data_IF_177140414486
#
_entry.id   IF_177140414486
#
_cell.length_a   1.000
_cell.length_b   1.000
_cell.length_c   1.000
_cell.angle_alpha   90.00
_cell.angle_beta   90.00
_cell.angle_gamma   90.00
#
_symmetry.space_group_name_H-M   'P 1'
#
loop_
_entity.id
_entity.type
_entity.pdbx_description
1 polymer ?
#
# COMPACT_ATOMS: atom_id res chain seq x y z
N UNK A 1 26.80 -12.92 -6.42
CA UNK A 1 26.10 -14.62 -7.12
C UNK A 1 24.88 -14.61 -7.72
N UNK A 2 25.36 -14.77 -8.82
CA UNK A 2 24.80 -14.91 -10.80
C UNK A 2 23.87 -13.70 -10.43
N UNK A 3 24.01 -13.10 -11.20
CA UNK A 3 23.20 -12.17 -12.02
C UNK A 3 22.25 -13.06 -13.00
N UNK A 4 21.73 -14.05 -12.67
CA UNK A 4 20.58 -14.60 -13.99
C UNK A 4 19.54 -14.96 -12.31
N UNK A 5 18.30 -14.32 -12.82
CA UNK A 5 16.80 -14.60 -12.42
C UNK A 5 16.58 -15.93 -12.22
N UNK A 6 15.48 -16.62 -11.36
CA UNK A 6 15.29 -17.36 -11.10
C UNK A 6 14.61 -18.22 -12.47
N UNK A 7 15.24 -19.68 -12.57
CA UNK A 7 14.58 -20.72 -13.64
C UNK A 7 13.42 -20.47 -13.74
N UNK A 8 12.97 -21.07 -14.76
CA UNK A 8 11.15 -20.91 -15.09
C UNK A 8 10.91 -22.61 -14.18
N UNK A 9 12.22 -23.57 -13.80
CA UNK A 9 11.38 -24.45 -12.77
C UNK A 9 11.33 -24.05 -11.24
N UNK A 10 12.28 -23.07 -10.94
CA UNK A 10 12.09 -22.14 -9.71
C UNK A 10 11.18 -21.27 -9.33
N UNK A 11 10.38 -20.60 -10.60
CA UNK A 11 9.68 -19.99 -10.62
C UNK A 11 8.21 -20.55 -10.64
N UNK A 12 7.92 -22.07 -10.88
CA UNK A 12 6.68 -22.59 -10.82
C UNK A 12 6.76 -22.99 -9.39
N UNK A 13 8.00 -23.74 -8.63
CA UNK A 13 8.21 -23.80 -7.47
C UNK A 13 7.67 -22.89 -6.54
N UNK A 14 8.16 -22.09 -6.37
CA UNK A 14 7.73 -20.77 -5.57
C UNK A 14 6.52 -20.30 -6.13
N UNK A 15 5.99 -20.68 -6.55
CA UNK A 15 4.46 -20.03 -6.99
C UNK A 15 3.96 -21.56 -6.77
N UNK A 16 3.72 -22.41 -6.30
CA UNK A 16 3.29 -23.89 -5.84
C UNK A 16 1.99 -23.97 -5.19
N UNK A 17 2.72 -22.83 -3.61
CA UNK A 17 1.81 -22.76 -2.17
C UNK A 17 0.68 -21.80 -2.63
N UNK A 18 0.56 -20.58 -3.37
CA UNK A 18 -0.42 -20.05 -4.07
C UNK A 18 -1.83 -20.86 -5.03
N UNK A 19 -0.63 -21.06 -5.99
CA UNK A 19 -1.43 -21.97 -7.52
C UNK A 19 -2.44 -22.95 -6.48
N UNK A 20 -1.80 -23.74 -5.99
CA UNK A 20 -2.71 -25.09 -4.98
C UNK A 20 -4.29 -24.14 -4.66
N UNK A 21 -4.05 -22.89 -3.50
CA UNK A 21 -4.93 -22.51 -3.22
C UNK A 21 -5.50 -21.44 -3.98
N UNK A 22 -5.18 -20.69 -5.39
CA UNK A 22 -5.91 -20.08 -6.60
C UNK A 22 -7.55 -20.80 -6.68
N UNK A 23 -7.35 -21.98 -7.14
CA UNK A 23 -9.18 -22.67 -7.45
C UNK A 23 -9.80 -22.37 -5.97
N UNK A 24 -9.72 -22.43 -5.28
CA UNK A 24 -10.61 -22.39 -3.92
C UNK A 24 -10.85 -21.15 -3.77
N UNK A 25 -10.15 -19.99 -4.02
CA UNK A 25 -10.19 -19.17 -3.67
C UNK A 25 -11.35 -18.27 -4.98
N UNK A 26 -11.05 -19.07 -6.22
CA UNK A 26 -11.61 -18.44 -7.41
C UNK A 26 -13.33 -19.13 -7.38
N UNK A 27 -13.15 -19.77 -6.54
CA UNK A 27 -14.47 -20.51 -6.17
C UNK A 27 -15.20 -19.82 -5.10
N UNK A 28 -14.63 -19.55 -4.16
CA UNK A 28 -14.93 -18.32 -3.11
C UNK A 28 -15.87 -17.49 -3.45
N UNK A 29 -14.40 -16.72 -4.64
CA UNK A 29 -15.34 -15.25 -5.07
C UNK A 29 -16.56 -15.66 -5.88
N UNK A 30 -16.57 -16.51 -6.78
CA UNK A 30 -17.79 -16.50 -7.58
C UNK A 30 -19.04 -17.11 -6.73
N UNK A 31 -19.20 -17.67 -5.91
CA UNK A 31 -20.23 -17.60 -4.66
C UNK A 31 -20.61 -16.72 -4.54
N UNK A 32 -19.62 -15.92 -3.71
CA UNK A 32 -19.76 -14.29 -3.61
C UNK A 32 -20.16 -13.58 -4.27
N UNK A 33 -19.89 -13.70 -5.56
CA UNK A 33 -20.44 -12.95 -6.42
C UNK A 33 -21.99 -13.11 -7.41
N UNK A 34 -22.58 -14.47 -6.97
CA UNK A 34 -23.74 -15.05 -6.93
C UNK A 34 -24.63 -14.18 -6.03
N UNK A 35 -24.00 -14.32 -4.43
CA UNK A 35 -25.08 -13.45 -3.29
C UNK A 35 -24.83 -12.37 -3.38
N UNK A 36 -23.89 -11.54 -4.65
CA UNK A 36 -24.14 -9.87 -4.46
C UNK A 36 -24.30 -9.44 -6.14
N UNK A 37 -25.51 -9.72 -6.38
CA UNK A 37 -26.04 -9.06 -7.71
C UNK A 37 -26.11 -7.60 -7.32
N UNK A 38 -25.05 -7.08 -8.46
CA UNK A 38 -25.73 -5.90 -9.02
C UNK A 38 -25.07 -4.20 -7.77
N UNK A 39 -24.26 -4.81 -7.05
CA UNK A 39 -24.00 -3.50 -6.21
C UNK A 39 -23.37 -2.75 -7.02
N UNK A 40 -23.28 -1.60 -6.66
CA UNK A 40 -21.97 -0.50 -6.93
C UNK A 40 -21.19 -0.37 -6.00
N UNK A 41 -19.39 -0.70 -6.51
CA UNK A 41 -18.22 -0.76 -5.93
C UNK A 41 -17.78 0.12 -5.55
N UNK A 42 -16.92 0.32 -4.77
CA UNK A 42 -15.71 1.44 -4.57
C UNK A 42 -14.16 0.63 -5.19
N UNK A 43 -13.65 1.13 -6.03
CA UNK A 43 -12.60 0.97 -6.11
C UNK A 43 -11.40 1.61 -5.52
N UNK A 44 -10.81 1.37 -4.54
CA UNK A 44 -9.63 2.29 -3.52
C UNK A 44 -8.29 1.74 -4.35
N UNK A 45 -7.95 2.40 -5.46
CA UNK A 45 -6.96 2.36 -6.03
C UNK A 45 -5.53 2.95 -5.57
N UNK A 46 -4.71 1.74 -5.02
CA UNK A 46 -3.05 2.59 -4.24
C UNK A 46 -2.22 1.84 -5.31
N UNK A 47 -1.04 2.72 -5.96
CA UNK A 47 0.13 2.37 -6.22
C UNK A 47 1.13 2.70 -5.26
N UNK A 48 1.76 1.82 -5.07
CA UNK A 48 3.06 1.70 -4.24
C UNK A 48 4.09 1.24 -4.94
N UNK A 49 4.91 3.06 -5.19
CA UNK A 49 6.22 3.01 -6.08
C UNK A 49 7.11 2.60 -5.19
N UNK A 50 8.11 1.53 -5.72
CA UNK A 50 9.36 1.37 -5.38
C UNK A 50 9.75 2.49 -5.79
N UNK A 51 10.43 3.68 -4.92
CA UNK A 51 10.64 5.25 -5.27
C UNK A 51 12.39 4.92 -5.39
N UNK A 52 12.66 4.29 -6.42
CA UNK A 52 14.24 4.38 -6.80
C UNK A 52 15.06 4.81 -7.45
N UNK A 53 15.28 6.11 -7.42
CA UNK A 53 15.33 7.17 -8.62
C UNK A 53 16.90 6.71 -9.00
N UNK A 54 17.70 5.77 -7.32
CA UNK A 54 19.42 5.86 -7.84
C UNK A 54 19.40 4.33 -9.13
N UNK A 55 18.16 3.80 -8.93
CA UNK A 55 18.35 2.47 -9.99
C UNK A 55 19.11 2.18 -11.48
N UNK A 56 20.24 1.60 -11.62
CA UNK A 56 20.80 1.86 -13.03
C UNK A 56 20.61 0.02 -13.18
N UNK A 57 20.39 0.34 -14.70
CA UNK A 57 20.18 -1.23 -15.92
C UNK A 57 21.44 -2.28 -14.90
N UNK A 58 22.78 -2.04 -14.97
CA UNK A 58 24.08 -2.80 -14.75
C UNK A 58 24.21 -3.20 -13.02
N UNK A 59 23.55 -2.85 -12.65
CA UNK A 59 23.27 -2.47 -10.78
C UNK A 59 24.53 -1.32 -10.40
N UNK A 60 24.26 -1.12 -8.76
CA UNK A 60 24.75 0.05 -8.33
C UNK A 60 23.58 1.52 -8.77
N UNK A 61 24.32 2.65 -8.44
CA UNK A 61 23.13 3.70 -7.79
C UNK A 61 23.52 4.30 -8.73
N UNK A 62 22.62 5.19 -9.61
CA UNK A 62 23.21 6.42 -10.26
C UNK A 62 23.25 7.63 -9.46
N UNK A 63 24.42 8.47 -10.54
CA UNK A 63 25.36 9.75 -10.14
C UNK A 63 23.40 10.67 -8.92
N UNK A 64 24.17 11.14 -8.43
CA UNK A 64 22.97 12.41 -7.11
C UNK A 64 22.38 13.33 -8.40
N UNK A 65 23.40 14.12 -9.86
CA UNK A 65 22.74 14.52 -10.66
C UNK A 65 21.49 13.69 -11.17
N UNK A 66 21.60 12.74 -11.88
CA UNK A 66 21.34 12.09 -12.81
C UNK A 66 19.61 11.51 -11.66
N UNK A 67 19.83 10.92 -10.26
CA UNK A 67 18.88 11.09 -9.37
C UNK A 67 17.88 12.16 -9.53
N UNK A 68 18.72 13.22 -9.28
CA UNK A 68 17.62 14.60 -8.70
C UNK A 68 16.78 15.07 -10.34
N UNK A 69 17.69 14.57 -11.10
CA UNK A 69 16.59 15.25 -12.09
C UNK A 69 15.30 13.87 -12.87
N UNK A 70 15.79 12.77 -12.59
CA UNK A 70 14.83 12.11 -12.76
C UNK A 70 13.20 11.99 -11.48
N UNK A 71 13.54 13.02 -10.56
CA UNK A 71 12.70 12.94 -9.49
C UNK A 71 11.72 14.24 -9.84
N UNK A 72 12.57 15.29 -10.58
CA UNK A 72 11.92 16.61 -11.00
C UNK A 72 11.29 16.39 -12.10
N UNK A 73 11.67 15.57 -12.89
CA UNK A 73 11.13 14.96 -14.24
C UNK A 73 9.17 14.45 -13.70
N UNK A 74 9.52 13.15 -12.95
CA UNK A 74 8.82 12.62 -12.10
C UNK A 74 7.86 13.40 -11.47
N UNK A 75 8.41 14.59 -10.61
CA UNK A 75 7.17 15.39 -10.14
C UNK A 75 6.56 16.71 -10.97
N UNK A 76 7.21 17.07 -12.64
CA UNK A 76 6.39 17.38 -13.69
C UNK A 76 5.50 16.91 -14.29
N UNK A 77 5.91 15.30 -14.31
CA UNK A 77 4.54 14.53 -14.61
C UNK A 77 3.71 14.32 -14.03
N UNK A 78 3.86 14.28 -12.47
CA UNK A 78 2.64 13.90 -11.34
C UNK A 78 1.60 14.90 -11.44
N UNK A 79 2.89 16.55 -11.62
CA UNK A 79 1.85 17.60 -11.96
C UNK A 79 0.79 17.85 -12.95
N UNK A 80 1.42 17.28 -14.18
CA UNK A 80 0.21 17.58 -15.72
C UNK A 80 -1.03 16.15 -15.55
N UNK A 81 -0.46 15.12 -14.84
CA UNK A 81 -1.12 13.93 -14.76
C UNK A 81 -2.26 14.08 -13.82
N UNK A 82 -2.03 14.56 -12.52
CA UNK A 82 -3.31 14.95 -11.34
C UNK A 82 -3.69 16.29 -12.06
N UNK A 83 -3.74 16.88 -12.67
CA UNK A 83 -4.36 17.78 -13.16
C UNK A 83 -5.26 17.50 -14.34
N UNK A 84 -4.55 16.50 -15.58
CA UNK A 84 -5.98 15.25 -16.11
C UNK A 84 -6.53 14.22 -15.70
N UNK A 85 -6.21 14.11 -14.49
CA UNK A 85 -6.70 12.90 -14.18
C UNK A 85 -6.95 13.12 -12.79
N UNK A 86 -8.52 12.66 -12.18
CA UNK A 86 -8.94 13.11 -10.84
C UNK A 86 -9.77 12.47 -10.75
N UNK A 87 -10.04 11.49 -9.48
CA UNK A 87 -11.32 10.59 -9.21
C UNK A 87 -12.53 11.44 -9.21
N UNK A 88 -13.31 10.34 -8.61
CA UNK A 88 -15.01 11.13 -8.62
C UNK A 88 -14.88 12.25 -7.36
N UNK A 89 -14.06 12.11 -6.55
CA UNK A 89 -13.65 12.90 -5.13
C UNK A 89 -13.13 14.57 -5.37
N UNK A 90 -12.61 14.67 -6.64
CA UNK A 90 -11.30 15.25 -7.67
C UNK A 90 -10.02 15.38 -7.09
N UNK A 91 -9.92 13.92 -5.87
CA UNK A 91 -8.07 13.26 -5.97
C UNK A 91 -7.59 12.98 -7.12
N UNK A 92 -6.41 13.70 -7.52
CA UNK A 92 -5.53 13.58 -8.79
C UNK A 92 -4.72 11.95 -8.33
N UNK A 93 -5.04 12.10 -9.87
CA UNK A 93 -3.77 10.43 -9.73
C UNK A 93 -2.70 10.52 -9.09
N UNK A 94 -2.45 9.51 -8.41
CA UNK A 94 -1.04 9.81 -7.45
C UNK A 94 -0.76 8.02 -6.77
N UNK A 95 0.82 8.58 -6.34
CA UNK A 95 1.56 7.27 -6.14
C UNK A 95 2.34 7.41 -4.70
N UNK A 96 1.71 6.25 -4.02
CA UNK A 96 2.75 6.28 -2.61
C UNK A 96 4.16 6.08 -2.91
N UNK A 97 5.30 6.89 -2.94
CA UNK A 97 6.43 6.65 -3.05
C UNK A 97 7.40 6.18 -1.76
N UNK A 98 7.01 5.07 -1.78
CA UNK A 98 7.89 4.41 -1.00
C UNK A 98 9.81 4.54 -0.97
N UNK A 99 10.15 5.32 -0.05
CA UNK A 99 11.34 6.30 -0.36
C UNK A 99 12.56 5.18 0.17
N UNK A 100 14.17 4.56 -0.35
CA UNK A 100 14.36 3.91 0.06
C UNK A 100 15.33 4.46 0.99
N UNK A 101 15.25 4.24 2.49
CA UNK A 101 16.18 5.06 3.67
C UNK A 101 17.35 4.84 3.63
N UNK A 102 18.01 3.61 3.23
CA UNK A 102 19.32 3.63 3.20
C UNK A 102 20.06 4.36 1.85
N UNK A 103 18.99 4.79 1.32
CA UNK A 103 19.74 6.03 -0.12
C UNK A 103 19.14 7.63 0.16
N UNK A 104 19.39 7.83 1.54
CA UNK A 104 18.79 9.13 1.69
C UNK A 104 19.69 10.31 1.09
N UNK A 105 18.80 10.98 0.23
CA UNK A 105 19.72 12.59 0.00
C UNK A 105 18.15 13.29 0.20
N UNK A 106 18.82 14.39 0.99
CA UNK A 106 17.93 15.09 1.35
C UNK A 106 17.16 16.47 0.19
N UNK A 107 18.07 16.68 -0.99
CA UNK A 107 17.28 17.50 -1.64
C UNK A 107 16.37 16.48 -2.89
N UNK A 108 16.42 15.26 -2.90
CA UNK A 108 15.59 14.23 -3.60
C UNK A 108 14.17 14.68 -2.71
N UNK A 109 14.92 14.18 -0.93
CA UNK A 109 13.63 14.12 -0.56
C UNK A 109 12.35 15.43 -0.79
N UNK A 110 13.01 16.95 -0.62
CA UNK A 110 12.68 17.85 -0.88
C UNK A 110 11.50 18.45 -1.86
N UNK A 111 11.96 17.39 -3.27
CA UNK A 111 11.37 17.77 -3.97
C UNK A 111 9.76 16.33 -3.93
N UNK A 112 10.14 15.80 -3.11
CA UNK A 112 8.98 14.40 -2.85
C UNK A 112 8.07 15.25 -1.58
N UNK A 113 8.45 16.18 -0.74
CA UNK A 113 7.62 16.75 0.30
C UNK A 113 6.92 18.11 -0.36
N UNK A 114 7.61 18.78 -1.20
CA UNK A 114 6.90 19.25 -2.12
C UNK A 114 5.62 18.40 -3.10
N UNK A 115 6.27 17.54 -3.96
CA UNK A 115 5.24 16.91 -4.04
C UNK A 115 3.33 16.03 -3.38
N UNK A 116 4.09 15.74 -2.05
CA UNK A 116 3.36 15.30 -1.26
C UNK A 116 2.48 17.00 -0.69
N UNK A 117 2.88 17.89 -0.70
CA UNK A 117 2.33 18.68 0.10
C UNK A 117 1.43 19.39 -1.28
N UNK A 118 1.58 19.48 -2.37
CA UNK A 118 0.68 19.88 -3.63
C UNK A 118 -0.42 18.61 -3.41
N UNK A 119 -0.63 17.87 -3.05
CA UNK A 119 -1.64 16.45 -2.58
C UNK A 119 -1.18 15.41 -4.15
N UNK A 120 0.16 15.23 -4.35
CA UNK A 120 0.51 14.37 -5.54
C UNK A 120 1.20 12.93 -5.51
N UNK A 121 0.60 12.95 -4.05
CA UNK A 121 1.51 11.31 -3.36
C UNK A 121 1.92 11.95 -2.26
N UNK A 122 2.35 10.77 -1.46
CA UNK A 122 2.81 10.53 0.21
C UNK A 122 3.95 9.67 0.00
N UNK A 123 5.33 10.42 0.85
CA UNK A 123 6.34 9.70 0.70
C UNK A 123 6.32 8.33 2.41
N UNK A 124 6.57 6.93 1.95
CA UNK A 124 6.55 6.16 3.19
C UNK A 124 7.78 5.57 3.30
N UNK A 125 8.12 4.01 3.83
CA UNK A 125 9.41 3.52 4.28
C UNK A 125 9.45 3.02 3.23
N UNK A 126 10.63 2.57 2.25
CA UNK A 126 11.41 1.36 1.48
C UNK A 126 12.78 1.04 2.35
N UNK A 127 12.95 -0.26 2.62
CA UNK A 127 14.34 -0.95 2.87
C UNK A 127 14.95 -1.60 2.48
N UNK A 128 15.97 -1.67 1.70
CA UNK A 128 17.02 -2.93 1.04
C UNK A 128 18.02 -3.46 2.50
N UNK A 129 18.08 -4.22 3.29
CA UNK A 129 18.91 -4.52 4.01
C UNK A 129 19.11 -5.82 3.64
N UNK A 130 20.42 -6.74 4.40
CA UNK A 130 20.68 -8.09 4.81
C UNK A 130 21.53 -8.68 2.66
N UNK A 131 21.43 -7.55 2.34
CA UNK A 131 21.85 -8.12 0.99
C UNK A 131 23.56 -8.77 0.51
N UNK A 132 24.51 -7.92 1.52
CA UNK A 132 25.79 -8.58 1.43
C UNK A 132 26.17 -9.58 2.57
N UNK A 133 25.08 -9.00 4.16
CA UNK A 133 25.38 -9.96 5.12
C UNK A 133 24.14 -9.89 5.75
N UNK A 134 23.59 -11.00 6.06
CA UNK A 134 22.06 -10.90 6.89
C UNK A 134 22.30 -10.06 8.31
N UNK A 135 20.99 -9.05 8.05
CA UNK A 135 21.19 -7.87 9.65
C UNK A 135 20.67 -8.87 10.16
N UNK A 136 20.92 -7.59 11.59
CA UNK A 136 20.29 -8.23 12.32
C UNK A 136 19.21 -7.06 12.98
N UNK A 137 18.41 -7.53 14.24
CA UNK A 137 17.50 -6.71 14.65
C UNK A 137 18.07 -5.45 15.38
N UNK A 138 18.92 -5.04 16.06
CA UNK A 138 19.28 -4.03 16.16
C UNK A 138 19.80 -3.10 15.20
N UNK A 139 20.35 -3.23 14.00
CA UNK A 139 20.63 -2.26 12.94
C UNK A 139 19.03 -2.39 12.52
N UNK A 140 18.65 -3.16 11.79
CA UNK A 140 17.37 -3.18 11.41
C UNK A 140 16.31 -2.37 12.07
N UNK A 141 15.93 -2.46 13.58
CA UNK A 141 15.73 -1.22 14.41
C UNK A 141 15.79 0.16 14.19
N UNK A 142 17.54 0.33 14.77
CA UNK A 142 17.85 1.96 14.35
C UNK A 142 17.69 2.43 13.03
N UNK A 143 17.66 1.29 11.93
CA UNK A 143 17.70 2.34 10.52
C UNK A 143 15.87 2.93 10.57
N UNK A 144 15.04 1.81 10.63
CA UNK A 144 14.01 2.08 10.76
C UNK A 144 13.62 3.68 11.73
N UNK A 145 14.07 3.62 12.87
CA UNK A 145 13.59 4.80 13.68
C UNK A 145 14.22 5.89 12.94
N UNK A 146 16.03 5.93 12.74
CA UNK A 146 16.14 6.95 12.49
C UNK A 146 15.36 7.64 10.76
N UNK A 147 15.47 6.49 10.07
CA UNK A 147 14.92 7.35 8.69
C UNK A 147 13.40 7.86 9.10
N UNK A 148 12.45 7.37 9.58
CA UNK A 148 11.29 7.62 10.01
C UNK A 148 10.86 8.68 10.97
N UNK A 149 11.82 9.14 12.11
CA UNK A 149 12.03 10.30 12.65
C UNK A 149 12.33 11.44 11.72
N UNK A 150 14.06 11.02 10.78
CA UNK A 150 14.33 11.94 9.97
C UNK A 150 13.00 12.50 8.78
N UNK A 151 12.39 12.03 8.30
CA UNK A 151 10.89 11.56 7.21
C UNK A 151 10.09 13.07 7.89
N UNK A 152 9.60 12.25 9.19
CA UNK A 152 8.50 13.05 10.23
C UNK A 152 9.10 14.75 10.73
N UNK A 153 10.63 14.83 10.98
CA UNK A 153 10.69 15.73 11.35
C UNK A 153 11.60 16.98 10.90
N UNK A 154 12.15 16.63 9.35
CA UNK A 154 13.01 16.97 8.34
C UNK A 154 12.42 17.80 7.47
N UNK A 155 11.22 16.11 6.75
CA UNK A 155 10.37 16.58 5.65
C UNK A 155 9.18 16.97 5.81
N UNK A 156 9.22 16.85 7.25
CA UNK A 156 7.09 16.49 7.42
C UNK A 156 6.02 15.68 6.83
N UNK A 157 6.99 14.48 6.52
CA UNK A 157 6.55 13.07 5.67
C UNK A 157 5.75 12.29 6.94
N UNK A 158 4.90 11.34 6.55
CA UNK A 158 4.35 10.25 7.43
C UNK A 158 3.30 10.99 7.59
N UNK A 159 2.49 10.06 8.68
CA UNK A 159 1.43 10.06 9.69
C UNK A 159 1.72 10.15 11.06
N UNK A 160 0.50 10.76 11.74
CA UNK A 160 0.25 10.25 13.11
C UNK A 160 -1.29 9.74 13.65
N UNK A 161 -1.22 9.04 14.73
CA UNK A 161 -2.53 9.12 14.94
C UNK A 161 -2.62 10.14 15.91
N UNK A 162 -2.12 11.12 16.68
CA UNK A 162 -2.38 12.17 17.50
C UNK A 162 -0.63 12.85 17.19
N UNK A 163 -0.72 14.33 17.55
CA UNK A 163 0.40 15.06 17.24
C UNK A 163 1.08 14.43 18.43
N UNK A 164 0.68 14.10 19.65
CA UNK A 164 1.84 13.74 20.35
C UNK A 164 3.00 12.00 20.53
N UNK A 165 1.60 11.55 19.56
CA UNK A 165 1.84 10.05 19.27
C UNK A 165 3.50 9.66 18.57
N UNK A 166 3.95 8.73 18.20
CA UNK A 166 5.09 8.29 17.06
C UNK A 166 4.73 8.56 15.95
N UNK A 167 5.61 9.21 14.75
CA UNK A 167 5.56 9.06 13.73
C UNK A 167 5.34 7.38 13.22
N UNK A 168 4.17 7.52 12.00
CA UNK A 168 3.47 5.55 11.83
C UNK A 168 3.97 6.11 10.43
N UNK A 169 4.48 4.65 9.70
CA UNK A 169 4.73 4.87 8.05
C UNK A 169 4.00 3.54 7.45
N UNK A 170 3.87 3.64 6.38
CA UNK A 170 3.82 2.14 5.73
C UNK A 170 5.14 1.49 5.02
N UNK A 171 5.36 0.32 4.89
CA UNK A 171 6.34 -0.09 4.60
C UNK A 171 6.58 -1.09 3.24
N UNK A 172 7.27 -1.15 2.75
CA UNK A 172 8.09 -2.26 1.33
C UNK A 172 9.56 -2.69 2.01
N UNK A 173 9.55 -3.66 2.04
CA UNK A 173 10.65 -4.50 2.09
C UNK A 173 11.27 -4.47 0.49
N UNK A 174 12.53 -4.21 0.64
CA UNK A 174 13.01 -3.90 -0.73
C UNK A 174 14.00 -5.00 -1.37
N UNK A 175 14.21 -6.15 -1.01
CA UNK A 175 14.32 -7.35 -1.38
C UNK A 175 13.21 -8.78 -1.40
N UNK A 176 11.98 -7.93 -1.47
CA UNK A 176 11.08 -8.87 -1.22
C UNK A 176 10.66 -9.88 -0.06
N UNK A 177 11.84 -9.77 0.87
CA UNK A 177 11.99 -10.79 1.93
C UNK A 177 12.08 -10.56 3.37
N UNK A 178 10.33 -10.15 3.27
CA UNK A 178 9.91 -9.71 4.59
C UNK A 178 9.99 -10.73 5.48
N UNK A 179 10.36 -10.66 6.88
CA UNK A 179 10.43 -11.18 7.51
C UNK A 179 11.36 -12.83 8.04
N UNK A 180 12.53 -12.34 6.92
CA UNK A 180 13.28 -13.28 7.04
C UNK A 180 13.13 -14.08 6.10
N UNK A 181 12.22 -14.31 4.92
CA UNK A 181 11.76 -15.33 4.14
C UNK A 181 12.20 -15.89 3.01
N UNK A 182 13.10 -15.30 2.78
CA UNK A 182 14.86 -15.68 1.91
C UNK A 182 16.02 -16.87 2.81
N UNK A 183 15.32 -16.91 4.04
CA UNK A 183 16.43 -17.79 5.02
C UNK A 183 17.71 -17.18 4.88
N UNK A 184 17.83 -15.98 5.14
CA UNK A 184 19.24 -14.99 5.55
C UNK A 184 19.73 -13.75 4.25
N UNK A 185 19.17 -14.30 3.32
CA UNK A 185 19.64 -13.32 2.22
C UNK A 185 18.80 -12.19 2.07
N UNK A 186 19.32 -10.89 1.26
CA UNK A 186 18.22 -9.97 1.52
C UNK A 186 17.37 -9.62 2.87
N UNK A 187 17.84 -9.84 3.80
CA UNK A 187 17.17 -10.07 5.14
C UNK A 187 18.04 -10.58 6.21
N UNK A 188 17.59 -11.15 7.28
CA UNK A 188 18.11 -11.56 8.26
C UNK A 188 17.39 -12.02 9.62
N UNK A 189 16.39 -11.24 9.84
CA UNK A 189 15.55 -10.89 11.52
C UNK A 189 14.77 -11.31 11.11
N UNK A 190 14.20 -12.68 12.10
CA UNK A 190 13.51 -13.45 11.77
C UNK A 190 11.95 -12.46 12.49
N UNK A 191 12.34 -11.73 13.64
CA UNK A 191 11.44 -10.43 14.50
C UNK A 191 11.23 -9.54 13.53
N UNK A 192 11.33 -9.45 12.23
CA UNK A 192 11.18 -7.83 11.37
C UNK A 192 9.89 -7.30 11.60
N UNK A 193 8.95 -8.02 11.60
CA UNK A 193 7.55 -7.76 12.28
C UNK A 193 7.12 -7.13 13.11
N UNK A 194 7.90 -7.98 14.39
CA UNK A 194 7.89 -7.01 15.51
C UNK A 194 8.12 -5.62 15.83
N UNK A 195 9.75 -5.78 15.29
CA UNK A 195 10.35 -4.56 15.54
C UNK A 195 9.33 -3.39 14.32
N UNK A 196 8.96 -3.84 12.81
CA UNK A 196 7.82 -3.21 12.29
C UNK A 196 7.23 -2.35 12.67
N UNK A 197 6.21 -2.88 13.62
CA UNK A 197 4.95 -2.89 14.43
C UNK A 197 5.64 -2.23 15.73
N UNK A 198 6.34 -2.31 16.70
CA UNK A 198 7.25 -1.34 17.78
C UNK A 198 7.66 0.09 17.12
N UNK A 199 8.51 0.18 15.70
CA UNK A 199 8.58 1.39 15.38
C UNK A 199 7.82 1.97 14.35
N UNK A 200 6.28 1.76 14.33
CA UNK A 200 5.21 1.98 13.91
C UNK A 200 4.78 2.30 12.79
N UNK A 201 5.49 1.17 11.99
CA UNK A 201 4.74 0.33 10.53
C UNK A 201 2.54 0.01 10.80
N UNK A 202 2.27 0.90 10.00
CA UNK A 202 0.71 0.46 10.68
C UNK A 202 0.29 -0.54 9.04
N UNK A 203 1.16 -0.64 7.84
CA UNK A 203 0.73 -1.47 7.27
C UNK A 203 2.00 -1.73 6.27
N UNK A 204 2.33 -3.01 5.45
CA UNK A 204 2.81 -3.94 4.63
C UNK A 204 2.20 -3.92 3.40
N UNK A 205 3.06 -3.32 2.13
CA UNK A 205 2.74 -3.04 1.30
C UNK A 205 3.97 -3.98 0.09
N UNK A 206 4.44 -5.05 0.87
CA UNK A 206 5.29 -6.18 -0.11
C UNK A 206 4.60 -6.80 -1.36
N UNK A 207 3.61 -7.48 -0.88
CA UNK A 207 2.87 -8.14 -1.36
C UNK A 207 2.10 -7.69 -2.85
N UNK A 208 1.83 -8.59 -3.77
CA UNK A 208 2.63 -9.97 -3.98
C UNK A 208 3.81 -9.67 -4.60
N UNK A 209 4.53 -10.39 -4.18
CA UNK A 209 6.32 -10.76 -4.58
C UNK A 209 6.31 -11.84 -5.57
N UNK A 210 5.40 -12.11 -6.56
CA UNK A 210 5.52 -12.84 -7.88
C UNK A 210 6.57 -12.55 -8.43
N UNK A 211 7.36 -13.47 -8.88
CA UNK A 211 6.88 -14.76 -8.92
C UNK A 211 8.54 -15.52 -7.73
N UNK A 212 9.12 -14.26 -6.81
CA UNK A 212 9.81 -14.59 -6.07
C UNK A 212 9.94 -15.67 -4.79
N UNK A 213 10.53 -16.58 -4.85
CA UNK A 213 10.91 -17.07 -3.21
C UNK A 213 10.11 -16.74 -2.40
N UNK A 214 9.41 -15.26 -1.92
CA UNK A 214 8.97 -14.70 -0.82
C UNK A 214 7.67 -14.82 -1.10
N UNK A 215 7.29 -14.52 -2.41
CA UNK A 215 5.80 -14.79 -2.28
C UNK A 215 4.80 -16.06 -1.37
N UNK A 216 3.99 -15.86 -0.45
CA UNK A 216 3.50 -16.70 0.21
C UNK A 216 1.65 -16.82 -0.69
N UNK A 217 1.22 -18.10 0.30
CA UNK A 217 0.10 -18.57 -0.57
C UNK A 217 -0.95 -17.72 0.07
N UNK A 218 -1.00 -16.83 1.10
CA UNK A 218 -1.83 -15.78 1.46
C UNK A 218 -2.36 -14.76 0.61
N UNK A 219 -3.16 -14.83 -1.06
CA UNK A 219 -3.46 -13.68 -1.75
C UNK A 219 -4.33 -12.89 -1.90
N UNK A 220 -5.04 -11.74 -2.52
CA UNK A 220 -5.91 -11.03 -2.95
C UNK A 220 -7.01 -10.86 -1.44
N UNK A 221 -5.82 -10.51 -0.61
CA UNK A 221 -6.31 -10.15 0.83
C UNK A 221 -5.95 -8.65 1.19
N UNK A 222 -6.69 -8.06 2.58
CA UNK A 222 -6.28 -7.80 3.88
C UNK A 222 -6.05 -8.23 4.81
N UNK A 223 -5.06 -8.50 5.41
CA UNK A 223 -5.18 -9.38 6.94
C UNK A 223 -3.81 -8.96 8.29
N UNK A 224 -3.97 -9.84 8.90
CA UNK A 224 -3.18 -9.43 9.90
C UNK A 224 -2.16 -10.90 9.91
N UNK A 225 -0.99 -10.64 10.17
CA UNK A 225 -0.22 -11.99 10.39
C UNK A 225 -1.15 -12.73 11.73
N UNK A 226 -0.72 -14.19 11.17
CA UNK A 226 -1.22 -15.76 12.06
C UNK A 226 -0.04 -16.34 12.88
N UNK A 227 1.08 -15.98 12.85
CA UNK A 227 1.89 -16.57 14.03
C UNK A 227 2.63 -15.38 14.31
N UNK A 228 3.53 -15.52 15.51
CA UNK A 228 3.77 -14.80 16.61
C UNK A 228 4.74 -13.51 15.77
N UNK A 229 4.76 -12.74 15.74
CA UNK A 229 5.67 -11.61 15.36
C UNK A 229 7.19 -11.40 15.48
N UNK A 230 7.61 -12.25 16.60
CA UNK A 230 9.20 -12.99 16.43
C UNK A 230 9.76 -13.94 15.97
N UNK A 231 8.84 -14.75 14.89
CA UNK A 231 9.21 -15.65 14.38
C UNK A 231 9.19 -15.14 12.82
N UNK A 232 10.01 -15.80 11.96
CA UNK A 232 10.06 -15.86 10.48
C UNK A 232 8.86 -16.15 10.02
N UNK A 233 8.51 -15.13 8.93
CA UNK A 233 7.66 -15.42 7.46
C UNK A 233 6.18 -15.15 8.86
N UNK A 234 5.94 -14.14 9.83
CA UNK A 234 4.69 -14.55 10.12
C UNK A 234 3.54 -14.26 9.63
N UNK A 235 3.58 -13.93 8.80
CA UNK A 235 2.50 -13.38 7.37
C UNK A 235 1.97 -14.52 6.51
N UNK A 236 2.60 -15.25 6.07
CA UNK A 236 2.98 -16.31 5.67
C UNK A 236 1.24 -16.76 5.90
N UNK A 237 0.56 -16.58 6.57
CA UNK A 237 -0.93 -16.85 7.25
C UNK A 237 -1.50 -15.91 8.05
N UNK A 238 -3.12 -15.81 8.11
CA UNK A 238 -3.05 -15.37 9.08
C UNK A 238 -4.67 -15.02 8.84
N UNK A 239 -5.69 -14.19 9.75
CA UNK A 239 -7.26 -13.94 9.55
C UNK A 239 -7.14 -12.85 8.52
N UNK A 240 -7.65 -12.73 7.65
CA UNK A 240 -8.78 -11.54 6.92
C UNK A 240 -9.02 -10.60 7.85
N UNK A 241 -8.82 -9.35 7.54
CA UNK A 241 -9.52 -8.04 8.33
C UNK A 241 -11.52 -8.26 8.34
N UNK A 242 -11.73 -8.02 8.85
CA UNK A 242 -13.28 -8.09 9.08
C UNK A 242 -13.91 -6.94 9.81
N UNK A 243 -15.31 -6.73 9.08
CA UNK A 243 -16.21 -5.62 10.06
C UNK A 243 -16.14 -6.54 11.38
N UNK A 244 -16.43 -5.38 12.74
CA UNK A 244 -15.82 -5.63 14.15
C UNK A 244 -15.27 -6.24 14.13
N UNK A 245 -14.19 -6.72 13.60
CA UNK A 245 -12.88 -7.63 13.98
C UNK A 245 -11.87 -6.83 14.94
N UNK A 246 -10.80 -6.97 15.50
CA UNK A 246 -9.79 -6.75 16.13
C UNK A 246 -8.58 -6.27 15.03
N UNK A 247 -7.74 -5.43 15.22
CA UNK A 247 -6.41 -5.07 13.94
C UNK A 247 -5.05 -5.22 14.87
N UNK A 248 -4.20 -6.21 14.20
CA UNK A 248 -2.66 -6.42 14.78
C UNK A 248 -2.17 -5.44 13.74
N UNK A 249 -0.86 -5.20 13.95
CA UNK A 249 -0.19 -4.47 13.00
C UNK A 249 1.13 -4.72 12.97
N UNK A 250 1.84 -5.13 11.78
CA UNK A 250 1.37 -4.11 10.69
C UNK A 250 0.49 -4.76 10.22
N UNK A 251 -0.97 -4.28 9.61
CA UNK A 251 -1.69 -5.01 8.48
C UNK A 251 -0.83 -5.48 7.21
N UNK A 252 -1.33 -6.94 6.82
CA UNK A 252 -0.76 -6.78 5.13
C UNK A 252 -2.11 -6.24 4.25
N UNK A 253 -1.80 -5.68 2.94
CA UNK A 253 -2.51 -5.83 1.86
C UNK A 253 -1.59 -6.26 0.61
N UNK A 254 -2.23 -7.08 0.21
CA UNK A 254 -1.65 -7.85 -1.01
C UNK A 254 -2.20 -7.00 -2.31
N UNK A 255 -1.67 -7.16 -3.45
CA UNK A 255 -2.30 -6.40 -4.41
C UNK A 255 -2.62 -7.89 -5.50
N UNK A 256 -3.28 -7.50 -6.34
CA UNK A 256 -3.93 -8.24 -7.26
C UNK A 256 -3.03 -9.37 -7.74
N UNK A 257 -3.45 -10.81 -7.36
CA UNK A 257 -2.44 -11.65 -8.40
C UNK A 257 -3.80 -12.83 -8.77
N UNK A 258 -3.53 -12.83 -10.15
CA UNK A 258 -4.46 -13.34 -10.85
C UNK A 258 -4.48 -13.82 -12.67
N UNK A 259 -5.26 -14.84 -12.73
CA UNK A 259 -4.62 -15.27 -13.92
C UNK A 259 -5.09 -14.33 -15.12
N UNK A 260 -4.23 -13.99 -16.42
CA UNK A 260 -5.00 -13.29 -17.48
C UNK A 260 -5.23 -14.56 -18.17
N UNK A 261 -6.18 -14.53 -19.00
CA UNK A 261 -6.92 -15.62 -20.15
C UNK A 261 -7.16 -15.20 -21.51
N UNK A 262 -6.86 -14.17 -21.95
CA UNK A 262 -7.10 -13.42 -23.00
C UNK A 262 -5.48 -14.02 -24.26
N UNK A 263 -4.18 -14.02 -23.67
CA UNK A 263 -3.67 -14.90 -24.58
C UNK A 263 -4.12 -15.75 -25.17
N UNK A 264 -3.54 -16.05 -26.70
CA UNK A 264 -3.81 -17.60 -26.79
C UNK A 264 -2.27 -18.17 -27.30
N UNK A 265 -2.02 -19.33 -27.05
CA UNK A 265 -1.30 -19.99 -27.40
C UNK A 265 -1.22 -21.66 -28.32
N UNK A 266 -1.09 -21.23 -29.59
CA UNK A 266 -1.71 -22.57 -30.63
C UNK A 266 -2.91 -22.42 -30.51
N UNK A 267 -3.84 -21.84 -30.69
CA UNK A 267 -5.35 -21.41 -30.45
C UNK A 267 -5.96 -21.60 -29.21
N UNK A 268 -5.39 -21.97 -28.14
CA UNK A 268 -5.81 -22.40 -26.75
C UNK A 268 -5.55 -21.13 -25.87
N UNK A 269 -6.23 -20.64 -25.13
CA UNK A 269 -5.81 -19.76 -23.75
C UNK A 269 -4.83 -20.07 -22.92
N UNK A 270 -4.05 -19.49 -22.74
CA UNK A 270 -2.83 -19.92 -21.97
C UNK A 270 -2.26 -19.03 -20.91
N UNK A 271 -2.73 -19.45 -20.21
CA UNK A 271 -2.58 -18.49 -18.33
C UNK A 271 -1.40 -17.69 -18.45
N UNK A 272 -1.64 -16.12 -18.48
CA UNK A 272 -0.97 -15.57 -17.69
C UNK A 272 -0.86 -15.03 -15.78
N UNK A 273 -0.01 -14.71 -15.58
CA UNK A 273 0.04 -13.77 -14.55
C UNK A 273 -0.19 -12.24 -15.01
N UNK A 274 -1.02 -11.93 -13.61
CA UNK A 274 -1.18 -10.79 -13.49
C UNK A 274 -1.05 -10.14 -12.06
N UNK A 275 0.05 -9.62 -11.80
CA UNK A 275 0.43 -9.30 -10.38
C UNK A 275 0.38 -8.20 -9.95
N UNK A 276 -0.40 -6.90 -10.71
CA UNK A 276 -0.41 -5.79 -10.54
C UNK A 276 0.73 -4.50 -10.68
N UNK A 277 1.95 -5.21 -11.66
CA UNK A 277 2.80 -4.42 -11.85
C UNK A 277 2.22 -3.33 -13.10
N UNK A 278 3.12 -1.72 -12.99
CA UNK A 278 2.53 -0.87 -14.23
C UNK A 278 3.91 -0.68 -14.51
N UNK A 279 4.12 -1.01 -15.86
CA UNK A 279 5.44 -1.43 -16.60
C UNK A 279 5.03 -1.12 -18.13
N UNK A 280 6.02 -0.87 -18.53
CA UNK A 280 5.86 -0.49 -20.87
C UNK A 280 5.58 -2.03 -20.86
N UNK A 281 5.79 -2.74 -20.37
CA UNK A 281 5.50 -4.46 -21.19
C UNK A 281 4.23 -4.82 -20.88
N UNK A 282 3.41 -4.34 -19.72
CA UNK A 282 2.41 -4.65 -19.43
C UNK A 282 1.19 -3.29 -18.97
N UNK A 283 0.41 -3.47 -20.39
CA UNK A 283 -0.64 -2.15 -20.59
C UNK A 283 -1.28 -2.60 -19.84
N UNK A 284 -2.34 -0.99 -19.47
CA UNK A 284 -3.55 -0.97 -18.73
C UNK A 284 -4.22 -0.88 -19.66
N UNK A 285 -5.55 -1.96 -19.69
CA UNK A 285 -6.80 -1.67 -19.99
C UNK A 285 -7.97 -2.12 -19.32
N UNK A 286 -9.20 -1.54 -19.50
CA UNK A 286 -10.82 -2.01 -19.01
C UNK A 286 -10.72 -3.00 -18.52
N UNK A 287 -10.32 -4.52 -19.39
CA UNK A 287 -10.29 -5.69 -18.86
C UNK A 287 -9.36 -6.56 -18.11
N UNK A 288 -8.50 -5.27 -18.08
CA UNK A 288 -7.15 -5.33 -16.93
C UNK A 288 -7.83 -5.08 -15.77
N UNK A 289 -8.15 -3.91 -15.58
CA UNK A 289 -9.02 -2.75 -14.26
C UNK A 289 -10.17 -4.28 -14.03
N UNK A 290 -10.76 -4.93 -14.58
CA UNK A 290 -11.93 -6.03 -14.52
C UNK A 290 -11.55 -7.12 -13.34
N UNK A 291 -10.39 -7.22 -14.25
CA UNK A 291 -9.23 -8.51 -13.51
C UNK A 291 -9.23 -7.78 -12.11
N UNK A 292 -8.66 -7.00 -11.75
CA UNK A 292 -8.28 -6.20 -10.36
C UNK A 292 -9.47 -6.55 -9.88
N UNK A 293 -10.54 -5.56 -9.99
CA UNK A 293 -12.06 -5.43 -9.49
C UNK A 293 -12.13 -6.93 -8.70
N UNK A 294 -12.04 -8.13 -10.15
CA UNK A 294 -12.49 -9.49 -9.66
C UNK A 294 -11.80 -9.87 -8.61
N UNK A 295 -10.65 -9.53 -8.17
CA UNK A 295 -9.21 -9.97 -6.82
C UNK A 295 -10.40 -9.69 -5.92
N UNK A 296 -11.45 -8.63 -5.78
CA UNK A 296 -12.55 -8.60 -4.77
C UNK A 296 -11.63 -8.29 -3.42
N UNK A 297 -10.36 -8.01 -3.49
CA UNK A 297 -9.59 -7.76 -2.53
C UNK A 297 -10.33 -6.68 -1.19
N UNK A 298 -10.70 -7.05 0.04
CA UNK A 298 -11.89 -6.54 0.31
C UNK A 298 -11.95 -6.78 1.81
N UNK A 299 -11.94 -5.78 3.30
CA UNK A 299 -12.41 -6.27 4.30
C UNK A 299 -13.61 -7.19 4.54
N UNK A 300 -13.28 -8.48 5.04
CA UNK A 300 -14.76 -9.29 5.03
C UNK A 300 -15.88 -8.58 5.57
N UNK A 301 -17.18 -8.73 5.00
CA UNK A 301 -18.47 -8.25 5.45
C UNK A 301 -18.38 -6.42 5.17
N UNK A 302 -17.68 -6.09 4.27
CA UNK A 302 -17.83 -4.91 3.30
C UNK A 302 -17.03 -5.01 1.58
N UNK A 303 -17.89 -5.90 1.41
CA UNK A 303 -17.34 -6.08 -0.42
C UNK A 303 -17.37 -5.51 -1.14
N UNK A 304 -18.21 -3.66 -0.90
CA UNK A 304 -18.52 -2.73 -1.82
C UNK A 304 -17.10 -1.71 -1.67
N UNK A 305 -16.20 -2.27 -0.96
CA UNK A 305 -14.81 -1.50 -0.95
C UNK A 305 -13.87 -2.60 -1.33
N UNK A 306 -13.52 -2.30 -2.45
CA UNK A 306 -12.13 -3.21 -3.22
C UNK A 306 -11.40 -2.46 -3.23
N UNK A 307 -10.21 -2.49 -2.32
CA UNK A 307 -8.84 -2.43 -2.99
C UNK A 307 -7.47 -2.90 -3.78
N UNK A 308 -7.59 -2.23 -4.38
CA UNK A 308 -6.92 -2.29 -5.66
C UNK A 308 -5.59 -1.91 -5.55
N UNK A 309 -4.05 -2.61 -4.81
CA UNK A 309 -2.98 -2.27 -4.69
C UNK A 309 -2.02 -2.97 -6.06
N UNK A 310 -1.58 -1.95 -6.41
CA UNK A 310 -0.44 -2.15 -7.69
C UNK A 310 0.85 -1.64 -7.61
N UNK A 311 1.62 -2.08 -8.04
CA UNK A 311 3.18 -1.34 -7.38
C UNK A 311 3.86 -1.09 -8.90
N UNK A 312 4.76 -0.42 -8.61
CA UNK A 312 5.58 -0.17 -9.67
C UNK A 312 7.19 0.18 -9.05
N UNK A 313 8.21 0.29 -10.12
CA UNK A 313 9.28 0.94 -9.65
C UNK A 313 9.83 2.40 -10.06
N UNK A 314 9.01 2.80 -11.19
CA UNK A 314 8.55 4.04 -11.63
C UNK A 314 10.12 4.97 -12.47
N UNK A 315 11.32 4.07 -12.34
CA UNK A 315 12.64 4.25 -12.82
C UNK A 315 13.54 3.65 -13.81
N UNK A 316 12.61 2.39 -13.85
CA UNK A 316 13.17 1.52 -15.66
C UNK A 316 12.95 2.60 -16.62
N UNK A 317 13.29 1.67 -17.56
CA UNK A 317 13.31 1.82 -19.21
C UNK A 317 11.99 2.00 -19.61
N UNK A 318 10.93 3.57 -20.03
CA UNK A 318 9.44 3.31 -20.49
C UNK A 318 8.99 3.30 -19.64
N UNK A 319 9.27 3.10 -17.93
CA UNK A 319 8.24 2.86 -16.46
C UNK A 319 7.86 4.11 -16.30
N UNK A 320 8.42 5.55 -16.48
CA UNK A 320 7.69 7.07 -16.59
C UNK A 320 6.15 6.64 -16.99
N UNK A 321 6.26 6.45 -18.92
CA UNK A 321 5.54 6.97 -19.21
C UNK A 321 4.53 5.59 -19.17
N UNK A 322 4.67 4.44 -18.70
CA UNK A 322 3.71 3.31 -18.16
C UNK A 322 2.65 3.85 -17.11
N UNK A 323 3.80 4.68 -16.39
CA UNK A 323 2.73 4.53 -14.47
C UNK A 323 2.43 6.17 -14.23
N UNK A 324 3.04 7.28 -15.32
CA UNK A 324 2.41 8.45 -15.75
C UNK A 324 1.59 8.91 -16.11
N UNK A 325 3.09 8.77 -17.77
CA UNK A 325 2.83 9.30 -19.27
C UNK A 325 1.37 9.38 -19.47
N UNK A 326 1.28 9.14 -20.50
CA UNK A 326 0.06 9.33 -22.06
C UNK A 326 -0.63 7.94 -21.70
N UNK A 327 -0.11 6.57 -22.00
CA UNK A 327 -1.03 5.41 -21.94
C UNK A 327 -1.64 5.68 -20.19
N UNK A 328 -1.06 6.04 -19.04
CA UNK A 328 -1.81 6.02 -17.74
C UNK A 328 -2.93 6.76 -17.94
N UNK A 329 -2.52 8.53 -18.29
CA UNK A 329 -3.92 9.34 -18.19
C UNK A 329 -4.79 8.28 -19.05
N UNK A 330 -4.71 8.05 -20.61
CA UNK A 330 -5.79 7.39 -21.25
C UNK A 330 -6.52 6.58 -20.69
N UNK A 331 -5.98 5.77 -20.25
CA UNK A 331 -6.24 4.34 -19.27
C UNK A 331 -7.74 4.75 -18.23
N UNK A 332 -6.78 5.71 -17.10
CA UNK A 332 -7.60 6.05 -16.11
C UNK A 332 -9.09 7.01 -16.45
N UNK A 333 -8.48 8.05 -17.81
CA UNK A 333 -9.38 8.83 -18.14
C UNK A 333 -10.94 7.53 -18.82
N UNK A 334 -10.53 6.52 -19.51
CA UNK A 334 -11.62 5.87 -19.70
C UNK A 334 -12.02 5.01 -18.47
N UNK A 335 -11.06 4.70 -17.63
CA UNK A 335 -11.66 4.15 -16.62
C UNK A 335 -13.08 4.71 -15.73
N UNK A 336 -12.39 6.04 -15.44
CA UNK A 336 -13.45 7.06 -14.65
C UNK A 336 -14.54 7.18 -15.64
N UNK A 337 -14.15 7.52 -16.87
CA UNK A 337 -15.72 7.68 -18.17
C UNK A 337 -16.69 6.59 -17.90
N UNK A 338 -15.73 4.90 -17.82
CA UNK A 338 -16.77 3.96 -17.66
C UNK A 338 -17.49 3.55 -16.44
N UNK A 339 -16.23 4.22 -15.53
CA UNK A 339 -17.59 4.13 -14.20
C UNK A 339 -18.58 4.94 -13.93
N UNK A 340 -18.55 5.80 -14.56
CA UNK A 340 -19.39 7.09 -14.40
C UNK A 340 -20.67 6.68 -15.18
N UNK A 341 -20.34 6.54 -16.37
CA UNK A 341 -21.64 5.89 -17.44
C UNK A 341 -22.12 4.99 -16.87
N UNK A 342 -22.11 4.12 -16.24
CA UNK A 342 -22.51 2.72 -16.29
C UNK A 342 -22.64 2.86 -14.73
N UNK A 343 -22.37 3.32 -14.02
CA UNK A 343 -22.44 3.62 -12.22
C UNK A 343 -22.05 2.49 -11.58
N UNK A 344 -21.58 1.43 -12.25
CA UNK A 344 -21.09 -0.19 -11.54
C UNK A 344 -20.01 0.24 -10.81
N UNK A 345 -19.13 1.20 -10.90
CA UNK A 345 -18.28 1.48 -10.30
C UNK A 345 -17.54 3.00 -9.76
N UNK A 346 -17.73 3.36 -8.88
CA UNK A 346 -16.83 4.43 -8.58
C UNK A 346 -14.94 4.34 -8.17
N UNK A 347 -14.22 5.06 -8.74
CA UNK A 347 -12.59 5.19 -8.36
C UNK A 347 -12.46 5.93 -7.71
N UNK A 348 -11.28 5.79 -6.58
CA UNK A 348 -10.71 6.41 -5.41
C UNK A 348 -9.49 6.39 -5.32
N UNK A 349 -8.76 7.16 -6.14
CA UNK A 349 -6.91 7.23 -5.81
C UNK A 349 -6.78 7.42 -4.58
N UNK A 350 -6.07 6.75 -3.96
CA UNK A 350 -5.80 6.92 -2.74
C UNK A 350 -4.09 6.21 -2.13
N UNK A 351 -3.52 7.11 -1.27
CA UNK A 351 -2.20 6.85 -0.53
C UNK A 351 -2.27 5.42 0.24
N UNK A 352 -0.95 5.34 0.60
CA UNK A 352 -1.42 3.64 1.60
C UNK A 352 -1.94 3.94 2.65
N UNK A 353 -1.34 5.14 3.08
CA UNK A 353 -2.29 5.82 4.60
C UNK A 353 -3.68 6.03 4.16
N UNK A 354 -3.89 6.41 3.51
CA UNK A 354 -5.80 6.46 2.94
C UNK A 354 -6.63 5.30 3.00
N UNK A 355 -5.89 4.29 1.62
CA UNK A 355 -6.14 3.06 1.92
C UNK A 355 -6.38 2.05 3.05
N UNK A 356 -5.13 2.60 3.73
CA UNK A 356 -5.48 1.69 5.16
C UNK A 356 -6.45 2.38 6.44
N UNK A 357 -6.19 3.74 6.45
CA UNK A 357 -7.65 4.29 7.05
C UNK A 357 -9.05 3.65 6.80
N UNK A 358 -9.17 3.71 5.02
CA UNK A 358 -10.31 3.35 4.80
C UNK A 358 -10.81 1.99 4.91
N UNK A 359 -9.54 0.82 5.33
CA UNK A 359 -9.88 -0.54 5.78
C UNK A 359 -10.31 -0.57 7.07
N UNK A 360 -9.40 0.27 7.81
CA UNK A 360 -10.01 0.64 9.59
C UNK A 360 -11.09 1.10 9.76
N UNK A 361 -11.86 1.78 8.97
CA UNK A 361 -13.26 2.38 8.89
C UNK A 361 -14.19 0.77 8.61
N UNK A 362 -13.47 0.24 7.35
CA UNK A 362 -14.60 -1.07 7.16
C UNK A 362 -14.45 -2.14 8.32
N UNK A 363 -13.28 -1.80 8.98
CA UNK A 363 -12.98 -2.78 10.39
C UNK A 363 -14.05 -2.27 10.95
N UNK A 364 -14.37 -0.64 11.73
CA UNK A 364 -15.56 0.02 12.30
C UNK A 364 -16.43 -0.13 11.85
N UNK A 365 -16.85 -0.68 10.83
CA UNK A 365 -18.33 -1.17 9.83
C UNK A 365 -19.22 0.50 9.52
N UNK A 366 -17.81 1.39 8.79
CA UNK A 366 -18.04 2.57 8.41
C UNK A 366 -19.31 2.28 6.68
N UNK A 367 -19.64 2.66 6.35
CA UNK A 367 -20.40 2.54 5.63
C UNK A 367 -20.34 4.20 4.21
N UNK A 368 -20.76 4.18 3.29
CA UNK A 368 -20.88 5.14 2.49
C UNK A 368 -19.78 5.19 1.66
N UNK A 369 -19.65 6.24 0.61
CA UNK A 369 -18.33 6.54 0.05
C UNK A 369 -16.97 6.81 0.72
N UNK A 370 -15.91 5.57 0.30
CA UNK A 370 -14.40 5.72 1.21
C UNK A 370 -13.97 6.92 1.38
N UNK A 371 -14.44 8.27 0.67
CA UNK A 371 -13.68 9.52 0.78
C UNK A 371 -13.48 9.80 1.77
N UNK A 372 -15.03 10.04 2.69
CA UNK A 372 -14.87 10.16 4.53
C UNK A 372 -14.36 9.67 5.05
N UNK A 373 -13.15 8.75 4.64
CA UNK A 373 -12.32 7.87 6.17
C UNK A 373 -10.68 8.27 5.54
N UNK A 374 -10.44 9.06 4.27
CA UNK A 374 -9.27 8.85 4.27
C UNK A 374 -8.11 9.52 5.29
N UNK A 375 -8.54 10.48 6.29
CA UNK A 375 -8.00 11.29 7.17
C UNK A 375 -8.37 10.00 8.77
N UNK A 376 -9.27 8.91 8.16
CA UNK A 376 -9.91 8.36 9.60
C UNK A 376 -9.51 8.25 10.84
N UNK A 377 -8.18 7.67 10.70
CA UNK A 377 -6.99 7.10 11.64
C UNK A 377 -5.34 7.57 12.09
N UNK A 378 -5.58 7.83 10.72
CA UNK A 378 -3.94 8.38 10.97
C UNK A 378 -3.51 9.72 10.05
N UNK A 379 -3.41 10.75 10.34
CA UNK A 379 -3.29 12.32 9.76
C UNK A 379 -1.71 12.47 9.16
N UNK A 380 -1.95 13.18 8.05
CA UNK A 380 -0.63 13.56 7.13
C UNK A 380 0.52 14.64 8.18
N UNK A 381 1.46 14.41 8.71
CA UNK A 381 2.24 15.31 9.52
C UNK A 381 2.46 16.84 9.05
N UNK A 382 2.31 16.58 7.67
CA UNK A 382 2.80 18.00 6.87
C UNK A 382 1.04 19.01 6.88
N UNK A 383 -0.23 18.61 7.23
CA UNK A 383 -1.07 18.87 7.54
C UNK A 383 -1.42 19.30 9.12
N UNK A 384 -2.22 20.59 9.21
CA UNK A 384 -2.43 21.01 10.61
C UNK A 384 -3.49 20.54 10.99
N UNK A 385 -3.50 20.23 12.55
CA UNK A 385 -4.65 19.24 13.03
C UNK A 385 -5.78 20.57 13.20
N UNK A 386 -6.60 19.68 13.02
CA UNK A 386 -8.00 20.74 13.50
C UNK A 386 -7.53 20.85 14.90
N UNK A 387 -8.02 22.37 14.86
CA UNK A 387 -7.68 23.01 16.60
C UNK A 387 -8.78 22.10 17.57
N UNK A 388 -8.70 21.25 18.66
CA UNK A 388 -9.37 20.78 19.48
C UNK A 388 -10.77 21.71 19.95
N UNK A 389 -11.05 21.35 19.42
CA UNK A 389 -13.00 21.88 19.69
C UNK A 389 -13.02 21.65 21.16
N UNK A 390 -12.47 22.35 22.06
CA UNK A 390 -13.06 22.61 23.93
C UNK A 390 -14.13 22.40 23.75
N UNK A 391 -14.54 21.03 24.33
CA UNK A 391 -15.71 20.60 24.73
C UNK A 391 -16.01 21.67 25.97
N UNK A 392 -16.71 22.43 25.74
CA UNK A 392 -16.65 23.09 26.92
C UNK A 392 -17.35 22.28 28.18
N UNK A 393 -17.38 21.56 29.07
CA UNK A 393 -17.75 20.63 30.25
C UNK A 393 -19.12 21.24 30.48
N UNK A 394 -20.23 21.72 29.92
CA UNK A 394 -21.31 21.84 30.72
C UNK A 394 -21.85 20.88 31.68
N UNK A 395 -20.83 20.47 32.29
CA UNK A 395 -21.65 19.15 33.20
C UNK A 395 -21.94 20.25 34.78
N UNK A 396 -23.78 20.97 34.89
CA UNK A 396 -23.69 21.53 36.02
C UNK A 396 -23.13 21.14 37.44
N UNK A 397 -22.45 21.75 38.29
CA UNK A 397 -22.53 21.24 39.53
C UNK A 397 -23.62 21.01 40.38
N UNK A 398 -23.97 19.42 40.56
CA UNK A 398 -24.87 19.07 41.53
C UNK A 398 -24.37 18.70 42.89
N UNK A 399 -24.84 20.14 43.78
CA UNK A 399 -24.35 19.48 45.48
C UNK A 399 -23.92 20.94 46.36
N UNK A 400 -25.03 21.19 46.38
CA UNK A 400 -25.65 21.83 48.25
C UNK A 400 -26.83 21.36 48.56
N UNK A 401 -27.44 20.39 48.90
CA UNK A 401 -28.53 20.18 49.99
C UNK A 401 -27.55 19.98 51.24
N UNK A 402 -27.60 21.05 52.32
CA UNK A 402 -27.20 20.63 53.39
C UNK A 402 -28.80 20.45 54.01
N UNK A 403 -29.09 20.02 54.84
CA UNK A 403 -30.36 19.60 56.22
C UNK A 403 -29.97 20.29 56.92
N UNK A 404 -31.33 20.60 57.64
CA UNK A 404 -32.27 21.56 58.78
C UNK A 404 -30.74 20.67 60.07
N UNK A 405 -30.63 21.93 60.61
CA UNK A 405 -30.36 22.30 62.73
C UNK A 405 -30.84 23.15 62.68
N UNK A 406 -32.12 22.64 64.01
CA UNK A 406 -33.31 23.52 64.53
C UNK A 406 -32.16 25.00 65.44
N UNK A 407 -32.90 25.74 65.75
CA UNK A 407 -33.73 26.34 66.68
C UNK A 407 -33.58 27.78 67.34
N UNK A 408 -34.77 28.17 67.26
CA UNK A 408 -35.44 29.92 67.80
C UNK A 408 -35.84 30.97 67.25
#
# INVERSE_FOLDING_TARGET
>A
MNALGPTYTEKIYHSLPWLTRYPFWRLGRFLQGLRSAQQHTHLIVTVANHYEPGWAPGGGCEDRKTQLSRVREWHREARITGRLIKDADGTPFRHTAFYPGEQYDPALLEVLAEMQAEGLGEVEIHLHHGTEQPDTPQNLKASLIGFRDLLADKHRCLSRSHPADIPRYAFVHGNFALANSRGGFGCGVDNEMEILAETGCYIDMTLPAFPHEAQVPKINAVYQCGRPLHEAVPHRCGPSLRVHGTVAYPVIMTGPLVFEWTRKRWGLPFPRVDDGVLTANYHCDLARLDRWRGAQVSVQGRPEWIFIKLYCHGFFQGDLEATLGDPMRRFWGTALEEGSRTGAFTVHFASAREAFNIALAAVHDKKGSPHSYRDYSLRPIMQPWPAEQKIQSSIGNPGTIRQAVSLS
#
